data_IF_863392508737
#
_entry.id   IF_863392508737
#
_cell.length_a   1.000
_cell.length_b   1.000
_cell.length_c   1.000
_cell.angle_alpha   90.00
_cell.angle_beta   90.00
_cell.angle_gamma   90.00
#
_symmetry.space_group_name_H-M   'P 1'
#
loop_
_entity.id
_entity.type
_entity.pdbx_description
1 polymer ?
#
# COMPACT_ATOMS: atom_id res chain seq x y z
N UNK A 1 3.14 -12.71 3.93
CA UNK A 1 4.74 -12.93 3.84
C UNK A 1 5.29 -11.59 4.88
N UNK A 2 5.91 -11.80 5.46
CA UNK A 2 6.97 -10.64 6.03
C UNK A 2 7.87 -9.61 5.01
N UNK A 3 6.97 -8.59 5.13
CA UNK A 3 7.88 -7.48 4.77
C UNK A 3 8.70 -7.03 5.24
N UNK A 4 10.21 -6.62 4.46
CA UNK A 4 10.55 -4.99 4.79
C UNK A 4 10.15 -4.28 4.13
N UNK A 5 10.20 -2.77 4.69
CA UNK A 5 9.71 -1.53 3.56
C UNK A 5 10.60 -0.45 3.37
N UNK A 6 11.12 0.34 2.63
CA UNK A 6 11.68 1.54 2.89
C UNK A 6 10.05 3.09 2.36
N UNK A 7 9.67 3.56 3.77
CA UNK A 7 8.81 4.44 3.27
C UNK A 7 10.03 5.62 2.84
N UNK A 8 9.25 5.96 1.22
CA UNK A 8 9.87 7.30 0.40
C UNK A 8 8.90 8.55 0.93
N UNK A 9 10.08 9.93 1.10
CA UNK A 9 9.47 10.90 1.61
C UNK A 9 8.96 11.45 0.33
N UNK A 10 7.47 12.35 0.35
CA UNK A 10 6.73 12.36 -0.62
C UNK A 10 6.09 14.35 -0.13
N UNK A 11 5.93 14.71 -1.38
CA UNK A 11 5.55 16.35 -1.18
C UNK A 11 4.16 16.30 -1.19
N UNK A 12 3.02 15.87 -1.23
CA UNK A 12 1.82 14.86 -0.85
C UNK A 12 1.34 14.65 0.33
N UNK A 13 0.31 15.02 0.68
CA UNK A 13 -0.33 15.12 2.17
C UNK A 13 -1.35 13.58 2.48
N UNK A 14 -1.36 12.95 1.26
CA UNK A 14 -2.48 11.70 1.35
C UNK A 14 -2.05 11.15 0.34
N UNK A 15 -0.69 11.31 0.32
CA UNK A 15 -0.04 9.93 -0.60
C UNK A 15 0.59 8.98 0.20
N UNK A 16 1.41 8.23 0.48
CA UNK A 16 2.48 6.94 0.83
C UNK A 16 3.17 6.32 -0.12
N UNK A 17 4.43 6.20 0.06
CA UNK A 17 5.46 5.84 -1.48
C UNK A 17 6.02 4.94 -0.42
N UNK A 18 6.15 3.53 -0.92
CA UNK A 18 6.91 1.98 -0.12
C UNK A 18 7.79 1.95 -1.10
N UNK A 19 8.85 1.40 -1.03
CA UNK A 19 9.46 0.63 -1.85
C UNK A 19 9.43 -1.10 -1.15
N UNK A 20 9.03 -2.48 -1.16
CA UNK A 20 8.39 -3.64 -0.33
C UNK A 20 9.58 -4.46 -1.12
N UNK A 21 10.17 -5.04 0.14
CA UNK A 21 11.42 -6.32 0.01
C UNK A 21 11.12 -7.56 0.60
N UNK A 22 11.38 -8.56 0.10
CA UNK A 22 11.74 -9.61 0.92
C UNK A 22 12.29 -10.13 2.12
N UNK A 23 11.41 -10.36 3.47
CA UNK A 23 12.17 -10.28 4.55
C UNK A 23 13.51 -11.40 4.70
N UNK A 24 14.52 -11.04 4.27
CA UNK A 24 15.81 -11.81 4.52
C UNK A 24 16.35 -11.51 6.22
N UNK A 25 16.77 -12.43 6.82
CA UNK A 25 17.53 -12.09 7.89
C UNK A 25 18.89 -11.46 7.97
N UNK A 26 19.40 -11.05 6.64
CA UNK A 26 20.56 -9.78 6.03
C UNK A 26 19.57 -8.76 4.93
N UNK A 27 19.32 -7.78 5.46
CA UNK A 27 18.70 -7.10 4.91
C UNK A 27 19.54 -6.21 3.76
N UNK A 28 20.13 -6.97 3.12
CA UNK A 28 21.24 -5.64 2.36
C UNK A 28 20.42 -4.94 0.82
N UNK A 29 20.19 -3.78 1.49
CA UNK A 29 19.46 -2.62 1.29
C UNK A 29 20.33 -2.15 -0.21
N UNK A 30 19.78 -2.16 -1.19
CA UNK A 30 19.74 -2.18 -2.49
C UNK A 30 20.13 -3.19 -3.31
N UNK A 31 20.18 -4.52 -2.84
CA UNK A 31 19.82 -5.64 -4.04
C UNK A 31 18.74 -5.75 -4.29
N UNK A 32 18.81 -5.65 -5.64
CA UNK A 32 17.78 -5.57 -6.56
C UNK A 32 16.53 -7.15 -6.58
N UNK A 33 17.93 -8.10 -6.23
CA UNK A 33 17.14 -9.35 -6.31
C UNK A 33 16.04 -9.30 -5.06
N UNK A 34 16.24 -8.60 -4.03
CA UNK A 34 15.25 -8.66 -3.01
C UNK A 34 13.68 -8.31 -2.60
N UNK A 35 14.07 -6.86 -3.97
CA UNK A 35 12.87 -6.21 -4.48
C UNK A 35 11.57 -6.99 -4.44
N UNK A 36 10.61 -6.41 -4.58
CA UNK A 36 9.43 -7.26 -4.63
C UNK A 36 8.31 -6.26 -5.57
N UNK A 37 8.08 -5.00 -5.28
CA UNK A 37 7.67 -4.00 -6.02
C UNK A 37 7.77 -2.75 -5.23
N UNK A 38 6.80 -1.60 -5.65
CA UNK A 38 6.87 -0.40 -5.54
C UNK A 38 5.19 0.22 -4.95
N UNK A 39 4.71 0.07 -3.78
CA UNK A 39 3.68 0.64 -3.85
C UNK A 39 3.76 2.06 -3.28
N UNK A 40 2.34 2.54 -3.69
CA UNK A 40 1.76 4.26 -3.85
C UNK A 40 0.13 3.95 -3.13
N UNK A 41 0.60 4.39 -2.11
CA UNK A 41 -0.84 4.72 -1.31
C UNK A 41 -1.72 6.09 -1.38
N UNK A 42 -2.66 5.98 -2.16
CA UNK A 42 -3.53 7.46 -2.12
C UNK A 42 -4.60 7.23 -0.80
N UNK A 43 -4.91 8.25 -0.40
CA UNK A 43 -6.07 8.35 0.41
C UNK A 43 -6.80 9.43 -0.22
N UNK A 44 -8.25 8.77 -0.18
CA UNK A 44 -9.12 9.82 -0.88
C UNK A 44 -10.04 9.52 0.52
N UNK A 45 -10.24 11.14 1.32
CA UNK A 45 -11.31 11.62 2.01
C UNK A 45 -12.61 12.15 1.68
N UNK A 46 -13.54 11.97 2.26
CA UNK A 46 -14.92 12.32 2.09
C UNK A 46 -14.99 13.82 2.41
N UNK A 47 -15.73 14.72 1.38
CA UNK A 47 -15.18 16.28 1.73
C UNK A 47 -16.15 16.30 2.84
N UNK A 48 -15.92 17.45 3.99
CA UNK A 48 -16.10 17.23 5.23
C UNK A 48 -17.86 17.88 5.09
N UNK A 49 -18.06 19.04 4.39
CA UNK A 49 -19.49 19.03 4.14
C UNK A 49 -20.65 17.99 3.96
N UNK A 50 -20.29 16.64 3.00
CA UNK A 50 -20.97 16.03 2.69
C UNK A 50 -21.14 14.68 4.20
N UNK A 51 -19.91 14.56 5.25
CA UNK A 51 -19.99 14.09 6.45
C UNK A 51 -21.19 14.83 7.25
N UNK A 52 -21.11 16.13 6.97
CA UNK A 52 -22.27 17.12 7.79
C UNK A 52 -23.40 16.60 7.18
N UNK A 53 -23.76 16.02 6.00
CA UNK A 53 -24.85 15.77 5.62
C UNK A 53 -25.29 14.34 5.79
N UNK A 54 -24.68 13.65 6.39
CA UNK A 54 -24.75 11.80 6.82
C UNK A 54 -24.33 11.15 6.01
N UNK A 55 -23.26 11.38 5.28
CA UNK A 55 -22.80 10.77 4.30
C UNK A 55 -21.83 9.61 5.33
N UNK A 56 -22.21 8.35 5.64
CA UNK A 56 -22.06 7.04 6.11
C UNK A 56 -20.99 6.55 5.75
N UNK A 57 -19.91 6.88 4.63
CA UNK A 57 -18.58 6.31 4.05
C UNK A 57 -17.16 6.46 4.75
N UNK A 58 -16.55 5.48 4.54
CA UNK A 58 -15.08 6.00 5.28
C UNK A 58 -14.27 6.43 4.00
N UNK A 59 -12.94 6.19 4.35
CA UNK A 59 -11.86 6.76 2.96
C UNK A 59 -11.97 5.80 2.37
N UNK A 60 -11.66 6.21 1.43
CA UNK A 60 -10.92 4.90 0.18
C UNK A 60 -9.36 4.93 -0.21
N UNK A 61 -9.17 4.21 0.20
CA UNK A 61 -7.51 3.87 -0.54
C UNK A 61 -7.31 2.73 -1.08
N UNK A 62 -6.45 3.56 -1.79
CA UNK A 62 -6.04 2.91 -3.47
C UNK A 62 -4.55 2.69 -3.11
N UNK A 63 -3.74 1.63 -3.26
CA UNK A 63 -2.66 0.87 -3.45
C UNK A 63 -2.48 0.84 -4.75
N UNK A 64 -1.51 1.84 -5.05
CA UNK A 64 -0.92 1.05 -6.72
C UNK A 64 0.20 0.53 -6.64
N UNK A 65 0.23 -0.68 -7.18
CA UNK A 65 1.63 -1.75 -7.15
C UNK A 65 2.32 -1.14 -8.77
N UNK A 66 3.19 -0.67 -8.74
CA UNK A 66 4.24 -0.83 -9.75
C UNK A 66 5.91 -1.23 -9.88
N UNK A 67 6.33 -1.51 -10.43
CA UNK A 67 7.97 -2.10 -10.51
C UNK A 67 8.30 -3.46 -9.96
N UNK A 68 7.45 -4.37 -10.17
CA UNK A 68 6.86 -5.78 -9.54
C UNK A 68 7.56 -6.57 -10.15
N UNK A 69 8.24 -6.88 -9.20
CA UNK A 69 9.86 -7.97 -9.82
C UNK A 69 8.75 -9.79 -10.17
N UNK A 70 9.39 -9.64 -11.77
CA UNK A 70 8.60 -11.01 -12.06
C UNK A 70 9.08 -12.42 -11.93
N UNK A 71 10.36 -12.40 -10.73
CA UNK A 71 10.62 -13.22 -9.86
C UNK A 71 9.54 -13.54 -8.69
N UNK A 72 8.86 -12.32 -8.12
CA UNK A 72 7.98 -12.41 -7.25
C UNK A 72 6.31 -12.44 -7.72
N UNK A 73 6.28 -11.87 -8.94
CA UNK A 73 5.30 -12.14 -10.05
C UNK A 73 4.33 -13.68 -10.17
N UNK A 74 5.07 -14.49 -9.36
CA UNK A 74 4.17 -15.85 -9.71
C UNK A 74 3.07 -16.51 -9.14
N UNK A 75 2.91 -15.53 -8.45
CA UNK A 75 1.04 -15.48 -7.56
C UNK A 75 0.49 -14.16 -7.33
N UNK A 76 0.07 -13.64 -8.58
CA UNK A 76 -0.35 -12.03 -8.07
C UNK A 76 -1.66 -12.08 -7.10
N UNK A 77 -2.13 -12.81 -7.41
CA UNK A 77 -3.24 -12.82 -5.98
C UNK A 77 -2.72 -13.14 -4.55
N UNK A 78 -2.13 -13.92 -4.41
CA UNK A 78 -1.21 -13.82 -3.10
C UNK A 78 -0.56 -12.21 -2.88
N UNK A 79 -0.26 -12.02 -3.82
CA UNK A 79 0.67 -10.44 -3.74
C UNK A 79 -0.21 -9.57 -3.40
N UNK A 80 -1.35 -9.73 -3.93
CA UNK A 80 -2.31 -8.24 -3.95
C UNK A 80 -3.26 -8.84 -2.24
N UNK A 81 -2.76 -9.94 -2.06
CA UNK A 81 -3.62 -10.30 -0.52
C UNK A 81 -2.46 -9.41 0.53
N UNK A 82 -1.34 -9.57 0.36
CA UNK A 82 -0.39 -9.31 1.28
C UNK A 82 -0.39 -7.40 1.15
N UNK A 83 -0.53 -7.33 -0.17
CA UNK A 83 -0.56 -6.07 -0.30
C UNK A 83 -1.45 -5.38 0.45
N UNK A 84 -2.90 -5.75 0.42
CA UNK A 84 -3.54 -5.51 1.10
C UNK A 84 -3.45 -5.10 2.94
N UNK A 85 -2.88 -6.65 3.29
CA UNK A 85 -2.66 -6.66 4.66
C UNK A 85 -1.68 -5.69 4.92
N UNK A 86 -0.79 -5.30 3.93
CA UNK A 86 0.71 -4.06 4.15
C UNK A 86 0.11 -2.89 4.49
N UNK A 87 -1.20 -2.77 3.73
CA UNK A 87 -1.47 -1.68 3.44
C UNK A 87 -2.70 -1.20 5.00
N UNK A 88 -3.00 -1.97 5.42
CA UNK A 88 -3.82 -1.70 6.55
C UNK A 88 -2.99 -1.99 7.63
N UNK A 89 -2.01 -2.44 7.99
CA UNK A 89 -1.01 -2.02 8.59
C UNK A 89 -0.04 -0.68 8.88
N UNK A 90 0.33 -0.60 7.83
CA UNK A 90 1.12 0.93 7.49
C UNK A 90 -0.05 2.21 7.95
N UNK A 91 -1.20 2.21 7.19
CA UNK A 91 -2.08 2.73 7.84
C UNK A 91 -2.50 3.03 8.57
N UNK A 92 -2.69 4.04 9.57
CA UNK A 92 -2.93 4.48 10.82
C UNK A 92 -4.43 4.74 10.52
N UNK A 93 -5.07 4.08 11.74
CA UNK A 93 -6.74 3.94 11.96
C UNK A 93 -7.67 3.90 10.88
N UNK A 94 -7.44 2.39 10.09
CA UNK A 94 -7.96 2.44 9.12
C UNK A 94 -10.03 1.88 10.24
N UNK A 95 -10.64 2.13 9.86
CA UNK A 95 -12.33 2.05 9.92
C UNK A 95 -13.15 1.28 9.43
N UNK A 96 -13.98 0.44 9.76
CA UNK A 96 -15.03 -0.30 9.25
C UNK A 96 -15.51 -0.34 8.35
N UNK A 97 -16.13 1.20 7.59
CA UNK A 97 -16.49 1.81 6.72
C UNK A 97 -14.94 2.60 5.75
N UNK A 98 -13.95 2.14 6.02
CA UNK A 98 -12.90 2.23 4.68
C UNK A 98 -12.87 0.91 3.68
N UNK A 99 -12.72 1.51 2.51
CA UNK A 99 -12.71 0.83 1.13
C UNK A 99 -11.09 0.88 0.95
N UNK A 100 -10.48 -0.38 0.94
CA UNK A 100 -9.38 -0.75 0.40
C UNK A 100 -9.03 -1.13 -0.84
N UNK A 101 -8.55 -0.59 -2.02
CA UNK A 101 -8.78 -0.93 -3.55
C UNK A 101 -7.24 -1.13 -3.88
N UNK A 102 -6.62 -2.38 -4.22
CA UNK A 102 -5.19 -2.58 -5.01
C UNK A 102 -5.50 -2.81 -6.47
N UNK A 103 -4.80 -1.75 -6.84
CA UNK A 103 -4.19 -1.85 -8.58
C UNK A 103 -3.32 -2.12 -9.10
N UNK A 104 -2.43 -2.72 -9.71
CA UNK A 104 -1.54 -2.97 -10.52
C UNK A 104 -1.66 -2.36 -11.39
N UNK A 105 -0.22 -1.42 -11.97
CA UNK A 105 -0.19 -0.50 -13.20
C UNK A 105 1.21 -1.15 -14.26
#
# INVERSE_FOLDING_TARGET
>A
MKFSHVEEVTPYKNTSCYSIYRFDCEVMLGDRESHICDVKVIVLEPEEGLRARGLQIGRELWAIVDNVNPDAASDKEKLEADIMEFVKIETAGIEENDQIRVAFA
#
